data_IF_032224029213
#
_entry.id   IF_032224029213
#
_cell.length_a   1.000
_cell.length_b   1.000
_cell.length_c   1.000
_cell.angle_alpha   90.00
_cell.angle_beta   90.00
_cell.angle_gamma   90.00
#
_symmetry.space_group_name_H-M   'P 1'
#
loop_
_entity.id
_entity.type
_entity.pdbx_description
1 polymer ?
#
# COMPACT_ATOMS: atom_id res chain seq x y z
N UNK A 1 12.06 -0.90 -18.11
CA UNK A 1 12.61 -0.60 -16.72
C UNK A 1 11.93 -0.20 -15.74
N UNK A 2 11.71 1.18 -15.36
CA UNK A 2 10.86 1.83 -14.17
C UNK A 2 9.57 1.26 -14.13
N UNK A 3 8.48 0.92 -14.59
CA UNK A 3 7.64 0.56 -14.35
C UNK A 3 7.56 -1.20 -14.09
N UNK A 4 8.59 -1.75 -13.49
CA UNK A 4 8.67 -2.72 -13.50
C UNK A 4 9.37 -2.82 -12.26
N UNK A 5 10.18 -1.63 -11.52
CA UNK A 5 10.77 -1.03 -10.42
C UNK A 5 9.58 -1.10 -9.46
N UNK A 6 8.54 0.12 -10.12
CA UNK A 6 7.71 0.58 -9.57
C UNK A 6 6.80 -0.61 -9.17
N UNK A 7 6.33 -1.44 -9.87
CA UNK A 7 5.29 -2.28 -9.59
C UNK A 7 6.23 -3.30 -8.17
N UNK A 8 7.37 -3.76 -8.56
CA UNK A 8 7.63 -4.33 -7.78
C UNK A 8 7.44 -3.36 -5.94
N UNK A 9 7.58 -2.23 -5.63
CA UNK A 9 7.50 -1.23 -4.67
C UNK A 9 6.25 -1.21 -4.18
N UNK A 10 5.30 -0.80 -5.03
CA UNK A 10 3.46 -1.55 -4.78
C UNK A 10 3.71 -3.03 -4.23
N UNK A 11 3.83 -3.86 -4.85
CA UNK A 11 4.06 -5.05 -4.69
C UNK A 11 4.66 -5.34 -3.49
N UNK A 12 5.61 -4.88 -3.18
CA UNK A 12 6.28 -5.19 -1.60
C UNK A 12 5.29 -4.61 -0.16
N UNK A 13 5.63 -3.01 -0.80
CA UNK A 13 4.79 -2.74 0.01
C UNK A 13 3.01 -3.17 0.33
N UNK A 14 2.47 -3.74 -0.72
CA UNK A 14 1.22 -4.38 -0.22
C UNK A 14 1.04 -5.91 0.68
N UNK A 15 2.18 -6.06 0.35
CA UNK A 15 2.62 -7.88 1.08
C UNK A 15 2.24 -7.80 2.40
N UNK A 16 3.77 -6.26 3.03
CA UNK A 16 3.82 -6.41 4.37
C UNK A 16 2.58 -5.88 5.25
N UNK A 17 1.78 -4.85 4.43
CA UNK A 17 -0.05 -4.77 4.67
C UNK A 17 -0.38 -6.14 5.75
N UNK A 18 0.01 -7.52 4.91
CA UNK A 18 -0.49 -8.56 5.19
C UNK A 18 -0.09 -8.88 6.66
N UNK A 19 1.15 -8.62 7.01
CA UNK A 19 1.51 -8.78 8.68
C UNK A 19 0.74 -8.39 9.38
N UNK A 20 0.09 -7.22 9.42
CA UNK A 20 -1.23 -6.50 10.50
C UNK A 20 -2.05 -6.92 10.31
N UNK A 21 -2.97 -7.83 9.50
CA UNK A 21 -3.94 -8.95 9.43
C UNK A 21 -3.19 -10.29 10.42
N UNK A 22 -2.50 -10.62 9.71
CA UNK A 22 -1.47 -11.68 10.45
C UNK A 22 -1.94 -11.48 11.65
N UNK A 23 -1.28 -10.47 12.72
CA UNK A 23 -1.25 -10.08 14.23
C UNK A 23 -2.57 -10.24 14.68
N UNK A 24 -3.46 -9.69 13.71
CA UNK A 24 -4.50 -9.60 14.54
C UNK A 24 -5.99 -10.86 14.65
N UNK A 25 -5.19 -11.69 13.68
CA UNK A 25 -5.73 -13.09 13.47
C UNK A 25 -4.88 -14.19 14.26
N UNK A 26 -3.94 -13.99 14.78
CA UNK A 26 -3.02 -14.68 15.03
C UNK A 26 -2.57 -15.56 13.98
N UNK A 27 -2.37 -15.44 13.24
CA UNK A 27 -1.41 -16.61 12.27
C UNK A 27 0.24 -15.91 12.31
N UNK A 28 0.70 -17.06 13.13
CA UNK A 28 2.18 -16.83 13.35
C UNK A 28 2.56 -15.94 14.43
N UNK A 29 3.69 -15.59 14.56
CA UNK A 29 4.34 -14.79 15.85
C UNK A 29 4.95 -14.16 14.95
N UNK A 30 3.88 -12.68 15.28
CA UNK A 30 4.47 -11.21 14.27
C UNK A 30 5.20 -10.69 15.45
N UNK A 31 6.30 -10.66 15.27
CA UNK A 31 7.03 -9.60 16.25
C UNK A 31 7.75 -8.36 15.99
N UNK A 32 7.21 -7.96 14.82
CA UNK A 32 7.96 -6.40 13.89
C UNK A 32 6.25 -5.32 14.18
N UNK A 33 5.53 -6.15 14.38
CA UNK A 33 4.48 -4.95 14.99
C UNK A 33 3.89 -5.40 16.59
N UNK A 34 4.87 -4.46 17.30
CA UNK A 34 4.92 -4.59 19.03
C UNK A 34 3.43 -4.49 19.48
N UNK A 35 2.74 -3.33 18.93
CA UNK A 35 1.59 -3.18 19.15
C UNK A 35 0.23 -4.44 19.20
N UNK A 36 -0.39 -4.53 19.73
CA UNK A 36 -1.63 -5.20 19.63
C UNK A 36 -2.40 -4.39 18.50
N UNK A 37 -3.10 -5.83 17.91
CA UNK A 37 -3.86 -4.97 16.40
C UNK A 37 -4.95 -5.59 16.97
N UNK A 38 -6.24 -5.00 16.82
CA UNK A 38 -7.51 -5.37 16.77
C UNK A 38 -8.28 -6.29 15.33
N UNK A 39 -9.29 -7.07 15.94
CA UNK A 39 -9.83 -7.83 14.84
C UNK A 39 -10.24 -6.34 13.24
N UNK A 40 -10.90 -5.54 13.60
CA UNK A 40 -11.35 -4.73 13.04
C UNK A 40 -10.28 -3.90 12.01
N UNK A 41 -9.38 -3.76 12.81
CA UNK A 41 -8.05 -3.11 12.64
C UNK A 41 -7.14 -4.12 11.26
N UNK A 42 -7.04 -5.65 11.74
CA UNK A 42 -6.72 -6.34 10.88
C UNK A 42 -7.39 -6.44 9.86
N UNK A 43 -8.56 -6.47 9.41
CA UNK A 43 -9.19 -6.50 8.33
C UNK A 43 -9.07 -4.91 7.88
N UNK A 44 -9.15 -3.56 8.30
CA UNK A 44 -8.49 -2.57 7.33
C UNK A 44 -7.07 -3.12 6.66
N UNK A 45 -5.80 -4.01 7.19
CA UNK A 45 -4.90 -4.31 6.78
C UNK A 45 -4.95 -4.96 5.91
N UNK A 46 -5.32 -5.83 5.76
CA UNK A 46 -5.89 -6.75 5.04
C UNK A 46 -6.83 -6.59 3.21
N UNK A 47 -7.81 -5.53 3.67
CA UNK A 47 -8.09 -4.04 2.66
C UNK A 47 -7.61 -3.80 1.94
N UNK A 48 -6.67 -2.73 3.03
CA UNK A 48 -5.13 -2.44 2.22
C UNK A 48 -4.07 -2.57 1.34
N UNK A 49 -3.68 -4.18 1.66
CA UNK A 49 -2.93 -5.34 1.02
C UNK A 49 -3.78 -5.39 -0.23
N UNK A 50 -4.89 -5.91 -0.30
CA UNK A 50 -5.68 -6.22 -1.56
C UNK A 50 -6.07 -4.71 -2.37
N UNK A 51 -6.15 -3.67 -1.67
CA UNK A 51 -6.21 -2.38 -2.92
C UNK A 51 -4.94 -2.01 -3.71
N UNK A 52 -3.85 -2.45 -2.90
CA UNK A 52 -2.57 -2.71 -3.45
C UNK A 52 -2.39 -3.69 -4.69
N UNK A 53 -2.22 -4.56 -4.11
CA UNK A 53 -2.46 -5.58 -4.98
C UNK A 53 -3.74 -5.43 -6.45
N UNK A 54 -4.54 -5.06 -6.46
CA UNK A 54 -5.65 -4.42 -7.32
C UNK A 54 -5.01 -3.30 -7.66
N UNK A 55 -4.60 -2.52 -7.51
CA UNK A 55 -3.95 -1.32 -8.44
C UNK A 55 -2.30 -1.66 -8.94
N UNK A 56 -1.78 -3.05 -8.77
CA UNK A 56 -0.78 -3.20 -9.21
C UNK A 56 -1.02 -4.31 -10.26
N UNK A 57 -2.35 -5.08 -10.07
CA UNK A 57 -2.72 -5.33 -11.36
C UNK A 57 -3.18 -4.68 -12.45
N UNK A 58 -3.78 -3.65 -12.50
CA UNK A 58 -4.33 -2.65 -13.15
C UNK A 58 -2.99 -1.75 -13.81
N UNK A 59 -2.24 -1.41 -13.36
CA UNK A 59 -0.96 -0.74 -13.46
C UNK A 59 -0.27 -1.66 -14.68
N UNK A 60 -0.57 -3.14 -14.46
CA UNK A 60 0.32 -3.58 -15.16
C UNK A 60 -0.28 -4.43 -16.34
N UNK A 61 -1.78 -4.33 -16.72
CA UNK A 61 -2.32 -4.45 -17.33
C UNK A 61 -2.82 -3.25 -18.12
N UNK A 62 -2.27 -1.60 -18.16
CA UNK A 62 -2.18 -0.45 -18.21
C UNK A 62 -3.04 0.27 -18.17
N UNK A 63 -4.45 -0.02 -17.21
CA UNK A 63 -5.77 0.23 -17.09
C UNK A 63 -5.30 2.05 -16.43
N UNK A 64 -5.62 2.87 -17.24
CA UNK A 64 -5.25 4.70 -16.19
C UNK A 64 -5.80 4.42 -14.81
N UNK A 65 -6.64 4.51 -14.46
CA UNK A 65 -7.54 4.22 -13.52
C UNK A 65 -7.24 3.38 -12.07
N UNK A 66 -6.02 2.71 -12.43
CA UNK A 66 -5.09 2.29 -11.05
C UNK A 66 -4.93 3.61 -10.32
N UNK A 67 -4.35 4.22 -10.67
CA UNK A 67 -4.24 5.33 -9.53
C UNK A 67 -5.53 6.18 -8.54
N UNK A 68 -6.32 5.42 -9.41
CA UNK A 68 -7.55 5.84 -8.08
C UNK A 68 -7.59 4.75 -7.35
N UNK A 69 -7.63 3.67 -7.18
CA UNK A 69 -7.48 2.43 -6.39
C UNK A 69 -5.78 2.92 -5.67
N UNK A 70 -4.86 2.89 -6.12
CA UNK A 70 -3.17 3.34 -5.59
C UNK A 70 -3.96 4.50 -4.56
N UNK A 71 -4.24 5.47 -4.86
CA UNK A 71 -4.72 6.72 -3.91
C UNK A 71 -5.95 6.34 -2.82
N UNK A 72 -6.26 5.64 -2.61
CA UNK A 72 -7.04 4.84 -1.80
C UNK A 72 -6.59 3.89 -1.19
N UNK A 73 -5.38 2.78 -1.47
CA UNK A 73 -4.66 1.98 -0.81
C UNK A 73 -3.84 3.37 0.15
N UNK A 74 -2.90 3.87 -0.34
CA UNK A 74 -2.35 5.32 0.30
C UNK A 74 -2.92 5.85 1.62
N UNK A 75 -3.54 6.15 1.19
CA UNK A 75 -4.83 6.57 2.48
C UNK A 75 -5.47 5.90 3.20
N UNK A 76 -5.51 4.77 3.16
CA UNK A 76 -5.81 3.84 4.50
C UNK A 76 -4.51 2.67 5.16
N UNK A 77 -3.47 2.67 4.26
CA UNK A 77 -1.99 2.81 4.38
C UNK A 77 -1.57 3.68 5.58
N UNK A 78 -1.83 5.34 5.05
CA UNK A 78 -1.41 5.55 6.33
C UNK A 78 -1.75 5.91 7.35
N UNK A 79 -3.09 5.62 7.49
CA UNK A 79 -3.87 5.92 8.63
C UNK A 79 -3.08 4.16 9.12
N UNK A 80 -3.40 3.52 9.34
CA UNK A 80 -2.84 2.08 9.24
C UNK A 80 -1.03 2.07 9.82
N UNK A 81 -0.13 3.14 9.40
CA UNK A 81 0.47 3.42 10.01
C UNK A 81 1.11 4.31 11.35
N UNK A 82 -0.26 5.00 10.84
CA UNK A 82 -0.07 6.34 12.50
C UNK A 82 -0.39 5.34 13.50
N UNK A 83 -1.38 4.31 13.40
CA UNK A 83 -1.81 3.98 14.33
C UNK A 83 -0.67 2.65 15.41
N UNK A 84 0.31 2.68 14.56
CA UNK A 84 1.32 1.63 14.89
C UNK A 84 2.70 2.20 14.04
N UNK A 85 2.86 2.98 14.73
CA UNK A 85 3.89 4.21 13.98
C UNK A 85 5.38 4.05 14.50
N UNK A 86 5.64 3.17 15.61
CA UNK A 86 6.83 3.01 16.37
C UNK A 86 7.80 2.04 15.30
N UNK A 87 6.99 1.19 14.58
CA UNK A 87 6.79 -0.33 14.02
C UNK A 87 6.95 -0.13 12.99
N UNK A 88 6.22 1.13 11.96
CA UNK A 88 5.70 0.83 10.55
C UNK A 88 5.86 2.39 10.14
N UNK A 89 6.63 3.48 10.66
CA UNK A 89 6.87 4.29 10.45
C UNK A 89 7.62 4.55 8.67
N UNK A 90 8.40 3.84 8.17
CA UNK A 90 9.13 3.19 7.29
C UNK A 90 8.09 3.25 5.88
N UNK A 91 6.80 2.35 6.34
CA UNK A 91 5.86 2.53 5.42
C UNK A 91 5.67 3.69 4.87
N UNK A 92 5.77 4.46 5.25
CA UNK A 92 5.00 6.11 4.91
C UNK A 92 6.22 6.14 3.63
N UNK A 93 7.69 6.14 3.44
CA UNK A 93 8.38 6.28 2.38
C UNK A 93 7.51 5.93 1.18
N UNK A 94 7.27 4.53 1.02
CA UNK A 94 6.73 4.21 0.44
C UNK A 94 5.56 4.59 -0.24
N UNK A 95 4.55 5.15 0.87
CA UNK A 95 3.67 5.69 0.23
C UNK A 95 3.74 7.28 -0.61
N UNK A 96 5.00 7.87 0.19
CA UNK A 96 5.20 8.99 -0.44
C UNK A 96 6.07 8.51 -1.99
N UNK A 97 6.49 7.68 -2.02
CA UNK A 97 7.10 7.19 -3.55
C UNK A 97 6.55 6.46 -4.56
N UNK A 98 4.86 5.90 -4.11
CA UNK A 98 4.11 5.90 -5.08
C UNK A 98 3.08 7.20 -5.25
N UNK A 99 2.89 8.07 -4.01
CA UNK A 99 1.90 9.43 -4.32
C UNK A 99 2.95 10.30 -5.51
N UNK A 100 4.27 9.94 -5.33
CA UNK A 100 5.15 10.87 -6.00
C UNK A 100 4.76 10.79 -7.73
N UNK A 101 4.78 9.02 -7.87
CA UNK A 101 4.80 8.27 -9.43
C UNK A 101 3.67 8.33 -9.84
N UNK A 102 2.46 8.45 -8.71
CA UNK A 102 1.02 9.37 -9.43
C UNK A 102 1.42 10.71 -9.70
N UNK A 103 1.31 11.58 -9.14
CA UNK A 103 1.48 13.05 -9.57
C UNK A 103 2.08 13.38 -10.92
N UNK A 104 3.36 12.29 -10.83
CA UNK A 104 3.88 12.66 -12.23
C UNK A 104 3.42 11.68 -13.28
N UNK A 105 3.03 10.84 -13.36
CA UNK A 105 1.86 9.98 -14.15
C UNK A 105 0.79 10.73 -14.44
N UNK A 106 -0.06 11.58 -13.66
CA UNK A 106 -1.00 12.74 -14.12
C UNK A 106 -0.69 13.75 -14.78
N UNK A 107 0.36 14.43 -14.61
CA UNK A 107 0.78 15.34 -14.80
C UNK A 107 1.35 15.37 -16.08
N UNK A 108 1.80 14.01 -16.40
CA UNK A 108 2.37 13.58 -17.99
C UNK A 108 1.12 13.81 -18.72
N UNK A 109 0.05 12.67 -18.58
CA UNK A 109 -1.01 12.32 -19.27
C UNK A 109 -1.96 13.68 -19.58
N UNK A 110 -2.40 14.81 -18.40
CA UNK A 110 -3.07 16.12 -18.34
C UNK A 110 -2.20 17.13 -19.68
N UNK A 111 -0.80 16.78 -20.00
CA UNK A 111 -0.28 17.42 -20.97
C UNK A 111 -0.07 16.79 -22.32
N UNK A 112 -0.54 15.45 -22.65
CA UNK A 112 -0.33 14.60 -24.13
C UNK A 112 -2.05 14.73 -24.49
N UNK A 113 -2.95 15.35 -24.07
CA UNK A 113 -4.03 15.62 -23.75
C UNK A 113 -4.32 17.08 -24.23
#
# INVERSE_FOLDING_TARGET
MLKISFALIIALHGFIHFMGFAKAFRYGNITQITKQVSKPEGICWFITACLFIVALALLLVNKEWWTIVAIAAIILSQILIVTVWSDAKFGTIANIIILGVIIYYQLKYASSN
#
